data_IF_501543919794
#
_entry.id   IF_501543919794
#
_cell.length_a   1.000
_cell.length_b   1.000
_cell.length_c   1.000
_cell.angle_alpha   90.00
_cell.angle_beta   90.00
_cell.angle_gamma   90.00
#
_symmetry.space_group_name_H-M   'P 1'
#
loop_
_entity.id
_entity.type
_entity.pdbx_description
1 polymer ?
2 polymer ?
3 non-polymer ?
4 water ?
#
loop_
_entity_poly.entity_id
_entity_poly.type
_entity_poly.pdbx_seq_one_letter_code
_entity_poly.pdbx_strand_id
2 'polydeoxyribonucleotide' '(DA)(DT)(DG)(DG)(DC)(DT)(DA)(DG)(DC)(DG)(DA)(DA)(DG)(DC)(DT)(DA)(DG)(DA)' ?
#
# COMPACT_ATOMS: atom_id res chain seq x y z
N UNK A 2 7.17 16.21 12.69
CA UNK A 2 7.31 14.75 12.70
C UNK A 2 6.02 14.07 12.26
N UNK A 3 6.13 12.96 11.54
CA UNK A 3 4.97 12.22 11.06
C UNK A 3 5.38 10.78 10.76
N UNK A 4 4.53 9.84 11.15
CA UNK A 4 4.80 8.41 11.02
C UNK A 4 3.60 7.78 10.32
N UNK A 5 3.83 7.18 9.15
CA UNK A 5 2.77 6.60 8.34
C UNK A 5 3.12 5.15 8.02
N UNK A 6 2.10 4.28 8.06
CA UNK A 6 2.26 2.85 7.90
C UNK A 6 1.23 2.33 6.90
N UNK A 7 1.68 1.45 5.99
CA UNK A 7 0.79 0.75 5.08
C UNK A 7 0.84 -0.74 5.37
N UNK A 8 -0.30 -1.42 5.27
CA UNK A 8 -0.36 -2.84 5.60
C UNK A 8 -1.51 -3.50 4.85
N UNK A 9 -1.18 -4.48 4.00
CA UNK A 9 -2.17 -5.40 3.44
C UNK A 9 -2.46 -6.45 4.49
N UNK A 10 -3.69 -6.42 5.04
CA UNK A 10 -4.03 -7.29 6.17
C UNK A 10 -4.62 -8.63 5.74
N UNK A 11 -4.99 -8.79 4.47
CA UNK A 11 -5.61 -10.02 3.96
C UNK A 11 -6.76 -10.45 4.88
N UNK A 12 -7.83 -9.66 4.79
CA UNK A 12 -9.07 -9.77 5.59
C UNK A 12 -8.91 -9.13 6.96
N UNK A 13 -9.60 -8.00 7.18
CA UNK A 13 -9.50 -7.29 8.45
C UNK A 13 -10.25 -8.00 9.56
N UNK A 14 -11.31 -8.75 9.23
CA UNK A 14 -12.01 -9.55 10.23
C UNK A 14 -11.06 -10.50 10.93
N UNK A 15 -10.06 -11.03 10.21
CA UNK A 15 -9.10 -11.93 10.82
C UNK A 15 -8.00 -11.15 11.54
N UNK A 16 -7.53 -10.06 10.93
CA UNK A 16 -6.36 -9.35 11.40
C UNK A 16 -6.67 -8.20 12.37
N UNK A 17 -7.94 -7.99 12.71
CA UNK A 17 -8.29 -6.86 13.57
C UNK A 17 -7.52 -6.82 14.89
N UNK A 18 -7.41 -7.93 15.64
CA UNK A 18 -6.63 -7.84 16.89
C UNK A 18 -5.18 -7.41 16.68
N UNK A 19 -4.57 -7.83 15.57
CA UNK A 19 -3.21 -7.39 15.28
C UNK A 19 -3.16 -5.94 14.83
N UNK A 20 -4.18 -5.49 14.10
CA UNK A 20 -4.27 -4.07 13.75
C UNK A 20 -4.36 -3.22 15.01
N UNK A 21 -5.16 -3.66 15.98
CA UNK A 21 -5.33 -2.88 17.21
C UNK A 21 -4.06 -2.90 18.05
N UNK A 22 -3.35 -4.04 18.09
CA UNK A 22 -2.07 -4.07 18.79
C UNK A 22 -1.06 -3.15 18.10
N UNK A 23 -1.12 -3.08 16.78
CA UNK A 23 -0.24 -2.17 16.04
C UNK A 23 -0.54 -0.71 16.41
N UNK A 24 -1.81 -0.39 16.65
CA UNK A 24 -2.19 0.99 16.93
C UNK A 24 -1.86 1.38 18.37
N UNK A 25 -1.94 0.44 19.32
CA UNK A 25 -1.57 0.73 20.69
C UNK A 25 -0.05 0.82 20.85
N UNK A 26 0.67 -0.19 20.40
CA UNK A 26 2.12 -0.23 20.54
C UNK A 26 2.81 0.43 19.36
N UNK A 27 3.71 1.38 19.66
CA UNK A 27 4.32 2.34 18.72
C UNK A 27 3.32 2.78 17.66
N UNK A 28 2.43 3.72 17.98
CA UNK A 28 1.38 4.10 17.04
C UNK A 28 1.95 4.98 15.93
N UNK A 29 1.52 4.77 14.69
CA UNK A 29 1.77 5.76 13.65
C UNK A 29 0.72 6.85 13.71
N UNK A 30 1.02 7.96 13.05
CA UNK A 30 0.01 9.00 12.89
C UNK A 30 -1.07 8.57 11.91
N UNK A 31 -0.70 7.81 10.89
CA UNK A 31 -1.63 7.36 9.85
C UNK A 31 -1.34 5.89 9.53
N UNK A 32 -2.39 5.08 9.52
CA UNK A 32 -2.30 3.67 9.10
C UNK A 32 -3.29 3.45 7.97
N UNK A 33 -2.81 2.99 6.83
CA UNK A 33 -3.65 2.68 5.67
C UNK A 33 -3.64 1.17 5.46
N UNK A 34 -4.78 0.63 5.06
CA UNK A 34 -4.98 -0.82 4.98
C UNK A 34 -5.47 -1.20 3.59
N UNK A 35 -5.14 -2.41 3.18
CA UNK A 35 -5.62 -2.98 1.92
C UNK A 35 -6.18 -4.37 2.16
N UNK A 36 -7.02 -4.81 1.22
CA UNK A 36 -7.73 -6.08 1.29
C UNK A 36 -8.44 -6.25 2.64
N UNK A 37 -9.33 -5.30 2.92
CA UNK A 37 -10.21 -5.43 4.08
C UNK A 37 -11.12 -6.64 3.94
N UNK A 38 -11.57 -6.93 2.71
CA UNK A 38 -12.44 -8.06 2.41
C UNK A 38 -13.72 -8.02 3.23
N UNK A 39 -14.32 -6.84 3.35
CA UNK A 39 -15.60 -6.72 4.04
C UNK A 39 -16.38 -5.55 3.44
N UNK A 40 -17.70 -5.68 3.46
CA UNK A 40 -18.57 -4.71 2.82
C UNK A 40 -18.51 -3.37 3.56
N UNK A 41 -19.12 -2.35 2.94
CA UNK A 41 -19.06 -0.99 3.48
C UNK A 41 -19.61 -0.94 4.89
N UNK A 42 -20.65 -1.71 5.18
CA UNK A 42 -21.32 -1.67 6.48
C UNK A 42 -20.71 -2.62 7.50
N UNK A 43 -19.70 -3.41 7.13
CA UNK A 43 -19.11 -4.38 8.03
C UNK A 43 -17.77 -3.94 8.59
N UNK A 44 -17.36 -2.70 8.33
CA UNK A 44 -16.11 -2.20 8.89
C UNK A 44 -16.25 -2.07 10.41
N UNK A 45 -15.18 -2.42 11.19
CA UNK A 45 -15.24 -2.30 12.66
C UNK A 45 -14.91 -0.89 13.14
N UNK A 46 -15.78 0.04 12.76
CA UNK A 46 -15.55 1.45 13.10
C UNK A 46 -15.59 1.67 14.60
N UNK A 47 -16.54 1.06 15.30
CA UNK A 47 -16.70 1.31 16.73
C UNK A 47 -15.46 0.88 17.51
N UNK A 48 -14.88 -0.26 17.15
CA UNK A 48 -13.72 -0.77 17.87
C UNK A 48 -12.52 0.16 17.72
N UNK A 49 -12.31 0.70 16.52
CA UNK A 49 -11.21 1.63 16.31
C UNK A 49 -11.52 3.03 16.81
N UNK A 50 -12.78 3.46 16.71
CA UNK A 50 -13.15 4.78 17.23
C UNK A 50 -13.01 4.83 18.74
N UNK A 51 -13.37 3.74 19.44
CA UNK A 51 -13.22 3.72 20.89
C UNK A 51 -11.77 3.85 21.33
N UNK A 52 -10.82 3.48 20.48
CA UNK A 52 -9.41 3.68 20.78
C UNK A 52 -8.91 5.05 20.31
N UNK A 53 -9.79 5.88 19.78
CA UNK A 53 -9.45 7.26 19.47
C UNK A 53 -9.01 7.54 18.05
N UNK A 54 -9.40 6.72 17.08
CA UNK A 54 -8.97 6.86 15.70
C UNK A 54 -10.13 7.22 14.79
N UNK A 55 -9.88 8.11 13.83
CA UNK A 55 -10.81 8.40 12.76
C UNK A 55 -10.61 7.41 11.62
N UNK A 56 -11.71 6.99 11.00
CA UNK A 56 -11.67 5.97 9.97
C UNK A 56 -12.48 6.40 8.76
N UNK A 57 -11.86 6.31 7.58
CA UNK A 57 -12.56 6.39 6.30
C UNK A 57 -12.16 5.17 5.50
N UNK A 58 -13.13 4.55 4.82
CA UNK A 58 -12.87 3.29 4.14
C UNK A 58 -13.81 3.14 2.96
N UNK A 59 -13.41 2.25 2.04
CA UNK A 59 -14.21 1.88 0.89
C UNK A 59 -14.21 0.36 0.81
N UNK A 60 -15.36 -0.25 1.02
CA UNK A 60 -15.43 -1.70 1.15
C UNK A 60 -16.44 -2.31 0.20
N UNK A 61 -16.21 -3.58 -0.11
CA UNK A 61 -17.12 -4.44 -0.87
C UNK A 61 -17.03 -5.83 -0.27
N UNK A 62 -18.01 -6.67 -0.60
CA UNK A 62 -18.00 -8.04 -0.10
C UNK A 62 -16.81 -8.81 -0.68
N UNK A 63 -16.16 -9.59 0.18
CA UNK A 63 -15.24 -10.67 -0.20
C UNK A 63 -13.88 -10.21 -0.68
N UNK A 64 -13.82 -9.20 -1.54
CA UNK A 64 -12.58 -8.83 -2.20
C UNK A 64 -12.20 -7.39 -1.93
N UNK A 65 -10.94 -7.07 -2.19
CA UNK A 65 -10.45 -5.69 -2.23
C UNK A 65 -10.68 -5.02 -0.88
N UNK A 66 -10.97 -3.72 -0.87
CA UNK A 66 -11.17 -2.98 0.35
C UNK A 66 -9.95 -2.19 0.79
N UNK A 67 -10.12 -0.89 1.02
CA UNK A 67 -9.04 0.01 1.45
C UNK A 67 -9.58 0.93 2.54
N UNK A 68 -8.67 1.37 3.43
CA UNK A 68 -9.07 2.18 4.58
C UNK A 68 -7.94 3.10 4.99
N UNK A 69 -8.29 4.26 5.56
CA UNK A 69 -7.34 5.20 6.15
C UNK A 69 -7.73 5.43 7.61
N UNK A 70 -6.76 5.31 8.51
CA UNK A 70 -6.97 5.38 9.95
C UNK A 70 -5.97 6.38 10.52
N UNK A 71 -6.47 7.39 11.24
CA UNK A 71 -5.61 8.47 11.71
C UNK A 71 -6.15 9.07 12.99
N UNK A 72 -5.25 9.76 13.71
CA UNK A 72 -5.65 10.46 14.93
C UNK A 72 -6.37 11.77 14.61
N UNK A 73 -5.93 12.47 13.57
CA UNK A 73 -6.59 13.68 13.11
C UNK A 73 -7.56 13.34 11.98
N UNK A 74 -8.49 14.25 11.76
CA UNK A 74 -9.63 13.99 10.86
C UNK A 74 -9.13 13.94 9.41
N UNK A 75 -9.49 12.91 8.64
CA UNK A 75 -9.11 12.88 7.22
C UNK A 75 -10.10 13.65 6.36
N UNK A 76 -9.63 14.67 5.66
CA UNK A 76 -10.50 15.62 4.97
C UNK A 76 -10.51 15.37 3.46
N UNK A 77 -11.61 15.80 2.84
CA UNK A 77 -11.75 15.79 1.38
C UNK A 77 -11.54 14.38 0.81
N UNK A 78 -12.36 13.46 1.30
CA UNK A 78 -12.20 12.04 0.99
C UNK A 78 -12.67 11.77 -0.43
N UNK A 79 -11.80 11.20 -1.25
CA UNK A 79 -12.16 10.80 -2.61
C UNK A 79 -12.15 9.28 -2.71
N UNK A 80 -13.10 8.75 -3.48
CA UNK A 80 -13.25 7.31 -3.70
C UNK A 80 -13.01 7.00 -5.16
N UNK A 81 -12.08 6.09 -5.44
CA UNK A 81 -11.90 5.55 -6.77
C UNK A 81 -11.02 6.40 -7.67
N UNK A 82 -11.09 6.06 -8.97
CA UNK A 82 -10.31 6.73 -9.99
C UNK A 82 -11.25 7.40 -10.99
N UNK A 83 -11.11 8.69 -11.24
CA UNK A 83 -12.02 9.37 -12.18
C UNK A 83 -11.91 8.84 -13.60
N UNK A 84 -10.74 8.38 -14.02
CA UNK A 84 -10.58 7.83 -15.36
C UNK A 84 -11.15 6.42 -15.49
N UNK A 85 -11.62 5.82 -14.39
CA UNK A 85 -12.20 4.48 -14.41
C UNK A 85 -13.47 4.49 -13.57
N UNK A 86 -14.49 5.22 -13.99
CA UNK A 86 -15.65 5.44 -13.10
C UNK A 86 -16.54 4.23 -12.91
N UNK A 87 -16.59 3.32 -13.87
CA UNK A 87 -17.51 2.18 -13.82
C UNK A 87 -16.92 0.97 -13.11
N UNK A 88 -15.70 1.06 -12.58
CA UNK A 88 -15.08 -0.08 -11.93
C UNK A 88 -15.61 -0.26 -10.51
N UNK A 89 -16.35 -1.34 -10.24
CA UNK A 89 -16.91 -1.54 -8.89
C UNK A 89 -15.90 -1.99 -7.85
N UNK A 90 -14.70 -2.40 -8.24
CA UNK A 90 -13.73 -2.91 -7.29
C UNK A 90 -13.18 -1.76 -6.45
N UNK A 91 -13.28 -1.89 -5.12
CA UNK A 91 -12.91 -0.82 -4.19
C UNK A 91 -11.41 -0.92 -3.92
N UNK A 92 -10.63 -0.11 -4.62
CA UNK A 92 -9.17 -0.21 -4.57
C UNK A 92 -8.46 1.09 -4.20
N UNK A 93 -9.12 2.24 -4.28
CA UNK A 93 -8.46 3.53 -4.08
C UNK A 93 -9.30 4.38 -3.15
N UNK A 94 -8.67 4.96 -2.13
CA UNK A 94 -9.27 6.00 -1.31
C UNK A 94 -8.19 7.03 -0.99
N UNK A 95 -8.56 8.30 -1.06
CA UNK A 95 -7.62 9.39 -0.82
C UNK A 95 -8.24 10.41 0.14
N UNK A 96 -7.41 10.91 1.06
CA UNK A 96 -7.83 11.93 2.01
C UNK A 96 -6.63 12.78 2.39
N UNK A 97 -6.91 13.98 2.91
CA UNK A 97 -5.88 14.92 3.35
C UNK A 97 -5.82 14.89 4.87
N UNK A 98 -4.70 14.42 5.41
CA UNK A 98 -4.50 14.31 6.86
C UNK A 98 -3.34 15.22 7.25
N UNK A 99 -3.64 16.26 8.03
CA UNK A 99 -2.64 17.16 8.58
C UNK A 99 -1.80 17.80 7.48
N UNK A 100 -2.45 18.19 6.39
CA UNK A 100 -1.77 18.83 5.28
C UNK A 100 -1.09 17.90 4.29
N UNK A 101 -1.13 16.59 4.52
CA UNK A 101 -0.52 15.61 3.62
C UNK A 101 -1.62 14.88 2.87
N UNK A 102 -1.51 14.86 1.54
CA UNK A 102 -2.47 14.11 0.72
C UNK A 102 -2.07 12.64 0.72
N UNK A 103 -2.94 11.79 1.24
CA UNK A 103 -2.70 10.35 1.34
C UNK A 103 -3.56 9.64 0.31
N UNK A 104 -2.93 8.89 -0.57
CA UNK A 104 -3.61 8.08 -1.58
C UNK A 104 -3.28 6.63 -1.28
N UNK A 105 -4.28 5.89 -0.79
CA UNK A 105 -4.11 4.48 -0.44
C UNK A 105 -4.64 3.64 -1.60
N UNK A 106 -3.79 2.76 -2.12
CA UNK A 106 -4.12 1.93 -3.27
C UNK A 106 -3.93 0.46 -2.92
N UNK A 107 -4.91 -0.36 -3.28
CA UNK A 107 -4.69 -1.80 -3.39
C UNK A 107 -4.68 -2.10 -4.89
N UNK A 108 -3.48 -2.08 -5.47
CA UNK A 108 -3.33 -2.22 -6.90
C UNK A 108 -3.70 -3.64 -7.35
N UNK A 109 -4.12 -3.74 -8.62
CA UNK A 109 -4.56 -5.00 -9.19
C UNK A 109 -3.41 -6.01 -9.19
N UNK A 110 -3.69 -7.23 -8.74
CA UNK A 110 -2.68 -8.27 -8.72
C UNK A 110 -2.25 -8.65 -10.13
N UNK A 111 -3.22 -9.03 -10.97
CA UNK A 111 -2.96 -9.38 -12.35
C UNK A 111 -2.99 -10.88 -12.64
N UNK A 112 -2.74 -11.70 -11.62
CA UNK A 112 -2.80 -13.16 -11.71
C UNK A 112 -1.71 -13.74 -12.59
N UNK A 113 -1.75 -13.44 -13.89
CA UNK A 113 -0.70 -13.88 -14.81
C UNK A 113 -0.70 -12.94 -16.02
N UNK A 114 0.44 -12.93 -16.73
CA UNK A 114 0.61 -12.00 -17.84
C UNK A 114 -0.34 -12.28 -19.00
N UNK A 115 -0.81 -13.51 -19.15
CA UNK A 115 -1.78 -13.85 -20.17
C UNK A 115 -3.21 -13.89 -19.62
N UNK A 116 -3.40 -13.49 -18.38
CA UNK A 116 -4.72 -13.47 -17.76
C UNK A 116 -5.48 -12.20 -18.18
N UNK A 117 -6.80 -12.30 -18.35
CA UNK A 117 -7.59 -11.08 -18.57
C UNK A 117 -7.43 -10.07 -17.45
N UNK A 118 -7.08 -10.51 -16.24
CA UNK A 118 -6.84 -9.60 -15.14
C UNK A 118 -5.60 -8.74 -15.37
N UNK A 119 -4.71 -9.16 -16.28
CA UNK A 119 -3.50 -8.37 -16.54
C UNK A 119 -3.80 -7.17 -17.43
N UNK A 120 -4.75 -7.29 -18.36
CA UNK A 120 -5.20 -6.12 -19.11
C UNK A 120 -5.95 -5.15 -18.20
N UNK A 121 -6.75 -5.70 -17.28
CA UNK A 121 -7.38 -4.86 -16.26
C UNK A 121 -6.34 -4.13 -15.43
N UNK A 122 -5.26 -4.84 -15.06
CA UNK A 122 -4.16 -4.20 -14.31
C UNK A 122 -3.52 -3.11 -15.15
N UNK A 123 -3.41 -3.31 -16.46
CA UNK A 123 -2.84 -2.30 -17.34
C UNK A 123 -3.70 -1.04 -17.37
N UNK A 124 -4.98 -1.19 -17.71
CA UNK A 124 -5.89 -0.04 -17.70
C UNK A 124 -5.91 0.64 -16.34
N UNK A 125 -5.93 -0.16 -15.26
CA UNK A 125 -6.05 0.40 -13.92
C UNK A 125 -4.87 1.27 -13.56
N UNK A 126 -3.65 0.81 -13.86
CA UNK A 126 -2.46 1.61 -13.57
C UNK A 126 -2.40 2.85 -14.45
N UNK A 127 -2.93 2.77 -15.67
CA UNK A 127 -3.04 3.97 -16.51
C UNK A 127 -4.01 4.97 -15.89
N UNK A 128 -5.16 4.48 -15.40
CA UNK A 128 -6.11 5.36 -14.74
C UNK A 128 -5.55 5.93 -13.45
N UNK A 129 -4.75 5.13 -12.72
CA UNK A 129 -4.15 5.62 -11.49
C UNK A 129 -3.13 6.73 -11.77
N UNK A 130 -2.37 6.59 -12.87
CA UNK A 130 -1.34 7.58 -13.17
C UNK A 130 -1.94 8.96 -13.41
N UNK A 131 -3.06 9.02 -14.15
CA UNK A 131 -3.70 10.30 -14.41
C UNK A 131 -4.27 10.91 -13.14
N UNK A 132 -4.78 10.07 -12.22
CA UNK A 132 -5.34 10.59 -10.97
C UNK A 132 -4.25 11.21 -10.10
N UNK A 133 -3.15 10.48 -9.90
CA UNK A 133 -2.05 10.99 -9.08
C UNK A 133 -1.47 12.26 -9.69
N UNK A 134 -1.40 12.31 -11.03
CA UNK A 134 -0.87 13.49 -11.70
C UNK A 134 -1.73 14.72 -11.41
N UNK A 135 -3.05 14.56 -11.49
CA UNK A 135 -3.95 15.67 -11.18
C UNK A 135 -3.89 16.05 -9.71
N UNK A 136 -3.87 15.05 -8.83
CA UNK A 136 -3.76 15.31 -7.40
C UNK A 136 -2.48 16.07 -7.07
N UNK A 137 -1.37 15.74 -7.75
CA UNK A 137 -0.09 16.35 -7.43
C UNK A 137 -0.02 17.82 -7.83
N UNK A 138 -0.91 18.29 -8.71
CA UNK A 138 -0.92 19.71 -9.04
C UNK A 138 -1.47 20.56 -7.89
N UNK A 139 -2.12 19.93 -6.91
CA UNK A 139 -2.76 20.64 -5.81
C UNK A 139 -2.08 20.45 -4.46
N UNK A 140 -1.42 19.32 -4.23
CA UNK A 140 -0.85 18.99 -2.92
C UNK A 140 0.66 18.83 -3.07
N UNK A 141 1.41 19.80 -2.54
CA UNK A 141 2.86 19.67 -2.53
C UNK A 141 3.35 18.54 -1.65
N UNK A 142 2.64 18.25 -0.56
CA UNK A 142 2.95 17.13 0.31
C UNK A 142 1.95 16.01 0.00
N UNK A 143 2.42 14.97 -0.68
CA UNK A 143 1.58 13.88 -1.15
C UNK A 143 2.31 12.56 -0.95
N UNK A 144 1.56 11.54 -0.56
CA UNK A 144 2.09 10.19 -0.35
C UNK A 144 1.17 9.20 -1.06
N UNK A 145 1.71 8.50 -2.04
CA UNK A 145 1.02 7.40 -2.71
C UNK A 145 1.61 6.09 -2.19
N UNK A 146 0.79 5.30 -1.49
CA UNK A 146 1.30 4.14 -0.79
C UNK A 146 0.26 3.03 -0.80
N UNK A 147 0.73 1.80 -0.54
CA UNK A 147 -0.14 0.64 -0.54
C UNK A 147 0.50 -0.61 -1.13
N UNK A 148 -0.34 -1.53 -1.58
CA UNK A 148 0.12 -2.77 -2.20
C UNK A 148 0.11 -2.56 -3.71
N UNK A 149 1.29 -2.35 -4.29
CA UNK A 149 1.39 -2.11 -5.72
C UNK A 149 1.42 -3.40 -6.53
N UNK A 150 1.69 -4.54 -5.88
CA UNK A 150 1.76 -5.84 -6.56
C UNK A 150 2.78 -5.81 -7.70
N UNK A 151 3.82 -5.00 -7.54
CA UNK A 151 4.91 -4.89 -8.51
C UNK A 151 6.22 -4.81 -7.75
N UNK A 152 7.13 -5.74 -8.04
CA UNK A 152 8.49 -5.69 -7.52
C UNK A 152 9.33 -4.81 -8.44
N UNK A 153 9.79 -3.63 -8.00
CA UNK A 153 10.40 -2.68 -8.94
C UNK A 153 11.63 -3.20 -9.67
N UNK A 154 12.58 -3.82 -8.97
CA UNK A 154 13.81 -4.29 -9.61
C UNK A 154 14.17 -5.68 -9.06
N UNK A 155 15.22 -6.26 -9.66
CA UNK A 155 15.61 -7.62 -9.29
C UNK A 155 15.96 -7.74 -7.83
N UNK A 156 16.57 -6.70 -7.23
CA UNK A 156 16.85 -6.72 -5.81
C UNK A 156 15.57 -6.83 -4.97
N UNK A 157 14.40 -6.72 -5.58
CA UNK A 157 13.12 -6.88 -4.90
C UNK A 157 12.48 -8.24 -5.17
N UNK A 158 13.24 -9.19 -5.72
CA UNK A 158 12.74 -10.54 -6.02
C UNK A 158 13.79 -11.56 -5.62
N UNK A 159 13.37 -12.58 -4.89
CA UNK A 159 14.33 -13.53 -4.32
C UNK A 159 14.96 -14.46 -5.36
N UNK A 160 14.38 -14.56 -6.55
CA UNK A 160 14.93 -15.41 -7.62
C UNK A 160 14.55 -14.78 -8.97
N UNK A 161 15.32 -13.80 -9.42
CA UNK A 161 14.93 -13.06 -10.64
C UNK A 161 14.86 -13.92 -11.88
N UNK A 162 15.72 -14.93 -12.02
CA UNK A 162 15.65 -15.79 -13.21
C UNK A 162 14.36 -16.60 -13.22
N UNK A 163 14.00 -17.20 -12.08
CA UNK A 163 12.77 -17.96 -11.99
C UNK A 163 11.54 -17.09 -12.28
N UNK A 164 11.59 -15.83 -11.85
CA UNK A 164 10.50 -14.89 -12.05
C UNK A 164 10.68 -14.04 -13.31
N UNK A 165 11.45 -14.51 -14.30
CA UNK A 165 11.69 -13.70 -15.48
C UNK A 165 10.40 -13.50 -16.27
N UNK A 166 9.99 -12.24 -16.42
CA UNK A 166 8.76 -11.88 -17.11
C UNK A 166 7.57 -12.65 -16.55
N UNK A 167 7.60 -12.87 -15.24
CA UNK A 167 6.46 -13.43 -14.52
C UNK A 167 5.72 -12.30 -13.81
N UNK A 168 4.51 -12.63 -13.33
CA UNK A 168 3.64 -11.62 -12.72
C UNK A 168 4.35 -10.98 -11.53
N UNK A 169 4.09 -9.68 -11.32
CA UNK A 169 4.69 -8.82 -10.31
C UNK A 169 6.11 -8.38 -10.71
N UNK A 170 6.77 -9.13 -11.60
CA UNK A 170 8.17 -8.87 -11.91
C UNK A 170 8.43 -8.56 -13.38
N UNK A 171 7.42 -8.60 -14.24
CA UNK A 171 7.63 -8.39 -15.67
C UNK A 171 8.13 -6.98 -15.96
N UNK A 172 8.74 -6.83 -17.14
CA UNK A 172 9.33 -5.54 -17.51
C UNK A 172 8.27 -4.50 -17.85
N UNK A 173 7.08 -4.92 -18.26
CA UNK A 173 5.99 -3.97 -18.53
C UNK A 173 5.37 -3.47 -17.23
N UNK A 174 5.18 -4.37 -16.26
CA UNK A 174 4.75 -3.95 -14.93
C UNK A 174 5.75 -2.98 -14.31
N UNK A 175 7.04 -3.22 -14.54
CA UNK A 175 8.05 -2.32 -13.99
C UNK A 175 8.05 -0.98 -14.70
N UNK A 176 7.60 -0.94 -15.97
CA UNK A 176 7.41 0.36 -16.62
C UNK A 176 6.23 1.10 -16.00
N UNK A 177 5.15 0.40 -15.66
CA UNK A 177 4.01 1.06 -15.03
C UNK A 177 4.42 1.68 -13.70
N UNK A 178 5.20 0.96 -12.90
CA UNK A 178 5.75 1.54 -11.67
C UNK A 178 6.63 2.74 -11.99
N UNK A 179 7.43 2.65 -13.05
CA UNK A 179 8.28 3.77 -13.45
C UNK A 179 7.45 4.96 -13.89
N UNK A 180 6.30 4.72 -14.54
CA UNK A 180 5.43 5.83 -14.93
C UNK A 180 4.92 6.60 -13.73
N UNK A 181 4.72 5.91 -12.60
CA UNK A 181 4.32 6.61 -11.38
C UNK A 181 5.48 7.42 -10.80
N UNK A 182 6.70 6.87 -10.84
CA UNK A 182 7.86 7.60 -10.37
C UNK A 182 8.12 8.83 -11.22
N UNK A 183 7.84 8.76 -12.53
CA UNK A 183 8.08 9.88 -13.43
C UNK A 183 7.19 11.08 -13.15
N UNK A 184 6.15 10.93 -12.35
CA UNK A 184 5.33 12.07 -11.94
C UNK A 184 6.03 12.94 -10.90
N UNK A 185 7.22 12.54 -10.44
CA UNK A 185 7.89 13.23 -9.36
C UNK A 185 7.84 12.53 -8.02
N UNK A 186 7.54 11.23 -8.00
CA UNK A 186 7.44 10.46 -6.77
C UNK A 186 8.72 9.68 -6.52
N UNK A 187 9.04 9.49 -5.26
CA UNK A 187 10.26 8.81 -4.83
C UNK A 187 9.93 7.50 -4.13
N UNK A 188 10.58 6.42 -4.55
CA UNK A 188 10.57 5.17 -3.82
C UNK A 188 11.26 5.39 -2.48
N UNK A 189 10.49 5.67 -1.43
CA UNK A 189 11.07 6.19 -0.19
C UNK A 189 12.06 5.21 0.43
N UNK A 190 11.77 3.91 0.34
CA UNK A 190 12.63 2.93 1.00
C UNK A 190 13.98 2.80 0.28
N UNK A 191 14.00 2.99 -1.04
CA UNK A 191 15.25 2.95 -1.78
C UNK A 191 16.09 4.21 -1.60
N UNK A 192 15.45 5.34 -1.24
CA UNK A 192 16.22 6.51 -0.86
C UNK A 192 16.93 6.29 0.48
N UNK A 193 16.26 5.63 1.42
CA UNK A 193 16.87 5.32 2.71
C UNK A 193 17.82 4.13 2.58
N UNK A 194 17.40 3.09 1.87
CA UNK A 194 18.19 1.87 1.71
C UNK A 194 18.35 1.59 0.22
N UNK A 195 19.37 2.16 -0.43
CA UNK A 195 19.56 1.89 -1.86
C UNK A 195 19.86 0.45 -2.20
N UNK A 196 20.33 -0.35 -1.24
CA UNK A 196 20.69 -1.74 -1.51
C UNK A 196 20.26 -2.61 -0.34
N UNK A 197 20.18 -3.90 -0.61
CA UNK A 197 19.69 -4.87 0.35
C UNK A 197 18.30 -5.37 0.00
N UNK A 198 17.95 -6.52 0.57
CA UNK A 198 16.66 -7.14 0.36
C UNK A 198 15.68 -6.67 1.44
N UNK A 199 14.58 -6.05 1.01
CA UNK A 199 13.55 -5.56 1.92
C UNK A 199 12.19 -6.06 1.45
N UNK A 200 12.01 -7.38 1.50
CA UNK A 200 10.78 -8.00 1.03
C UNK A 200 9.61 -7.64 1.95
N UNK A 201 8.44 -7.41 1.34
CA UNK A 201 7.24 -7.10 2.11
C UNK A 201 6.18 -8.19 2.06
N UNK A 202 6.22 -9.07 1.06
CA UNK A 202 5.28 -10.17 0.94
C UNK A 202 6.04 -11.49 0.89
N UNK A 203 5.53 -12.48 1.63
CA UNK A 203 6.07 -13.83 1.65
C UNK A 203 4.92 -14.79 1.45
N UNK A 204 5.05 -15.66 0.45
CA UNK A 204 3.98 -16.62 0.15
C UNK A 204 3.69 -17.49 1.36
N UNK A 205 2.41 -17.74 1.61
CA UNK A 205 2.01 -18.65 2.67
C UNK A 205 2.56 -20.06 2.45
N UNK A 206 2.73 -20.47 1.20
CA UNK A 206 3.12 -21.84 0.89
C UNK A 206 4.62 -22.03 1.00
N UNK A 207 5.02 -23.24 1.36
CA UNK A 207 6.44 -23.58 1.40
C UNK A 207 7.24 -22.81 2.41
N UNK A 208 6.60 -22.30 3.47
CA UNK A 208 7.27 -21.59 4.56
C UNK A 208 8.24 -20.53 4.04
N UNK A 209 7.76 -19.75 3.07
CA UNK A 209 8.64 -18.80 2.40
C UNK A 209 9.12 -17.70 3.34
N UNK A 210 8.32 -17.33 4.34
CA UNK A 210 8.77 -16.32 5.28
C UNK A 210 9.91 -16.83 6.17
N UNK A 211 9.81 -18.09 6.62
CA UNK A 211 10.92 -18.67 7.39
C UNK A 211 12.19 -18.74 6.56
N UNK A 212 12.06 -18.99 5.25
CA UNK A 212 13.21 -18.97 4.35
C UNK A 212 13.61 -17.56 3.94
N UNK A 213 12.83 -16.55 4.34
CA UNK A 213 13.08 -15.14 4.00
C UNK A 213 13.11 -14.93 2.49
N UNK A 214 12.32 -15.70 1.75
CA UNK A 214 12.21 -15.59 0.30
C UNK A 214 10.86 -14.96 -0.05
N UNK A 215 10.88 -13.70 -0.45
CA UNK A 215 9.67 -13.01 -0.86
C UNK A 215 9.91 -11.90 -1.87
N UNK A 216 8.99 -10.94 -1.93
CA UNK A 216 9.09 -9.82 -2.85
C UNK A 216 8.84 -8.52 -2.10
N UNK A 217 9.37 -7.44 -2.66
CA UNK A 217 9.07 -6.09 -2.21
C UNK A 217 8.03 -5.51 -3.16
N UNK A 218 6.79 -5.41 -2.71
CA UNK A 218 5.68 -5.00 -3.56
C UNK A 218 4.79 -3.99 -2.82
N UNK A 219 5.02 -3.81 -1.52
CA UNK A 219 4.34 -2.80 -0.73
C UNK A 219 5.27 -1.61 -0.57
N UNK A 220 4.84 -0.44 -1.07
CA UNK A 220 5.72 0.71 -1.20
C UNK A 220 5.07 1.96 -0.62
N UNK A 221 5.91 2.98 -0.43
CA UNK A 221 5.49 4.30 0.03
C UNK A 221 6.17 5.30 -0.90
N UNK A 222 5.43 5.85 -1.86
CA UNK A 222 5.96 6.80 -2.81
C UNK A 222 5.58 8.22 -2.38
N UNK A 223 6.57 9.11 -2.33
CA UNK A 223 6.39 10.43 -1.74
C UNK A 223 6.75 11.51 -2.75
N UNK A 224 6.16 12.69 -2.55
CA UNK A 224 6.41 13.86 -3.37
C UNK A 224 7.76 14.48 -3.00
N UNK A 225 8.27 15.40 -3.83
CA UNK A 225 9.58 16.00 -3.52
C UNK A 225 9.68 16.61 -2.13
N UNK A 226 8.65 17.32 -1.68
CA UNK A 226 8.70 17.93 -0.34
C UNK A 226 8.72 16.87 0.75
N UNK A 227 7.97 15.78 0.56
CA UNK A 227 8.00 14.69 1.52
C UNK A 227 9.34 13.96 1.49
N UNK A 228 9.93 13.82 0.29
CA UNK A 228 11.21 13.13 0.19
C UNK A 228 12.31 13.88 0.92
N UNK A 229 12.28 15.21 0.87
CA UNK A 229 13.27 16.01 1.57
C UNK A 229 13.13 15.92 3.09
N UNK A 230 11.95 15.54 3.58
CA UNK A 230 11.71 15.38 5.00
C UNK A 230 11.83 13.93 5.47
N UNK A 231 12.07 13.00 4.55
CA UNK A 231 12.14 11.60 4.90
C UNK A 231 13.35 11.31 5.79
N UNK A 232 13.16 10.44 6.78
CA UNK A 232 14.23 10.10 7.70
C UNK A 232 14.46 8.60 7.84
N UNK A 233 13.41 7.80 7.71
CA UNK A 233 13.58 6.35 7.82
C UNK A 233 12.39 5.63 7.22
N UNK A 234 12.65 4.44 6.68
CA UNK A 234 11.63 3.49 6.22
C UNK A 234 12.02 2.11 6.71
N UNK A 235 11.08 1.39 7.31
CA UNK A 235 11.33 0.05 7.84
C UNK A 235 10.20 -0.88 7.45
N UNK A 236 10.55 -2.16 7.31
CA UNK A 236 9.56 -3.23 7.14
C UNK A 236 9.44 -3.97 8.47
N UNK A 237 8.21 -4.14 8.94
CA UNK A 237 7.97 -4.73 10.25
C UNK A 237 7.78 -6.23 10.07
N UNK A 238 8.88 -6.97 10.20
CA UNK A 238 8.82 -8.43 10.09
C UNK A 238 8.37 -9.11 11.38
N UNK A 239 8.37 -8.39 12.50
CA UNK A 239 7.79 -8.94 13.72
C UNK A 239 6.32 -9.26 13.53
N UNK A 240 5.57 -8.35 12.89
CA UNK A 240 4.15 -8.61 12.66
C UNK A 240 3.95 -9.75 11.67
N UNK A 241 4.83 -9.85 10.66
CA UNK A 241 4.76 -10.96 9.73
C UNK A 241 5.07 -12.29 10.40
N UNK A 242 5.75 -12.27 11.55
CA UNK A 242 6.12 -13.46 12.28
C UNK A 242 5.07 -13.93 13.28
N UNK A 243 3.98 -13.18 13.45
CA UNK A 243 2.96 -13.54 14.43
C UNK A 243 2.24 -14.81 13.99
N UNK A 244 1.66 -15.50 14.98
CA UNK A 244 0.79 -16.62 14.70
C UNK A 244 -0.40 -16.17 13.87
N UNK A 245 -0.78 -16.99 12.88
CA UNK A 245 -1.80 -16.68 11.90
C UNK A 245 -1.58 -15.29 11.32
N UNK A 246 -0.52 -15.09 10.53
CA UNK A 246 -0.20 -13.74 10.06
C UNK A 246 -0.85 -13.43 8.72
N UNK A 247 -0.88 -12.14 8.42
CA UNK A 247 -1.01 -11.74 7.03
C UNK A 247 0.22 -12.21 6.25
N UNK A 248 0.07 -12.32 4.93
CA UNK A 248 1.23 -12.67 4.12
C UNK A 248 2.05 -11.45 3.73
N UNK A 249 1.55 -10.25 4.01
CA UNK A 249 2.28 -9.00 3.84
C UNK A 249 2.78 -8.50 5.19
N UNK A 250 3.90 -7.79 5.15
CA UNK A 250 4.41 -7.12 6.33
C UNK A 250 4.13 -5.62 6.25
N UNK A 251 3.89 -4.96 7.38
CA UNK A 251 3.67 -3.51 7.33
C UNK A 251 4.95 -2.76 6.98
N UNK A 252 4.78 -1.65 6.28
CA UNK A 252 5.88 -0.77 5.90
C UNK A 252 5.60 0.61 6.48
N UNK A 253 6.56 1.15 7.21
CA UNK A 253 6.41 2.44 7.90
C UNK A 253 7.47 3.42 7.41
N UNK A 254 7.03 4.59 6.97
CA UNK A 254 7.92 5.68 6.62
C UNK A 254 7.80 6.80 7.66
N UNK A 255 8.95 7.34 8.05
CA UNK A 255 9.01 8.39 9.07
C UNK A 255 9.58 9.66 8.46
N UNK A 256 8.90 10.77 8.71
CA UNK A 256 9.31 12.09 8.24
C UNK A 256 9.51 13.00 9.46
N UNK A 257 10.20 14.11 9.24
CA UNK A 257 10.45 15.10 10.28
C UNK A 257 10.14 16.47 9.71
N UNK A 258 9.08 17.10 10.24
CA UNK A 258 8.54 18.35 9.72
C UNK A 258 8.11 18.20 8.26
X LIG C 1 -15.60 12.76 13.24
X LIG C 1 -15.89 13.29 11.84
X LIG C 1 -17.24 12.93 11.46
X LIG C 1 -15.78 14.80 11.83
X LIG C 1 -14.89 12.70 10.85
X LIG C 1 -14.92 11.18 10.81
X LIG C 1 -16.16 10.75 10.31
X LIG C 1 -13.81 10.65 9.90
#
# INVERSE_FOLDING_TARGET
GAMKITTWNVNSLNVRLPQVQNLLADNPPDILVLQELKLDQDKFPAAALQMMGWHCVWSGQKTYNGVAIVSRSVPQDVHFGLPALPDDPQRRVIAATVSGVRVINVYCVNGEALDSPKFKYKEQWFAALTEFVRDEMTRHGKLVLLGDFNIAPADADCYDPEKWHEKIHCSSVERQWFQNLLDLGLTDSLRQVHPEGAFYTWFDYRGAMFQRKLGLRIDHILVSPAMAAALKDVRVDLETRALERPSDHAPVTAEFDW
MPD C1 C2 O2 CM C3 C4 O4 C5
#
